data_IF_914437702221
#
_entry.id   IF_914437702221
#
_cell.length_a   1.000
_cell.length_b   1.000
_cell.length_c   1.000
_cell.angle_alpha   90.00
_cell.angle_beta   90.00
_cell.angle_gamma   90.00
#
_symmetry.space_group_name_H-M   'P 1'
#
loop_
_entity.id
_entity.type
_entity.pdbx_description
1 polymer ?
#
# COMPACT_ATOMS: atom_id res chain seq x y z
N UNK A 1 -11.14 -13.49 -17.62
CA UNK A 1 -11.20 -11.68 -17.98
C UNK A 1 -10.45 -10.48 -17.08
N UNK A 2 -9.52 -10.02 -17.35
CA UNK A 2 -8.65 -9.31 -16.35
C UNK A 2 -9.78 -8.36 -16.00
N UNK A 3 -9.84 -8.39 -14.41
CA UNK A 3 -10.39 -6.74 -14.19
C UNK A 3 -9.79 -5.42 -14.60
N UNK A 4 -10.96 -4.59 -14.95
CA UNK A 4 -10.33 -3.30 -14.92
C UNK A 4 -10.22 -2.82 -13.50
N UNK A 5 -8.83 -1.96 -13.35
CA UNK A 5 -7.74 -1.57 -11.97
C UNK A 5 -9.14 -0.90 -11.61
N UNK A 6 -10.67 -0.25 -11.83
CA UNK A 6 -11.33 0.77 -10.89
C UNK A 6 -12.56 -0.52 -10.58
N UNK A 7 -12.25 -1.56 -10.45
CA UNK A 7 -13.13 -3.25 -9.75
C UNK A 7 -12.25 -3.68 -8.59
N UNK A 8 -10.70 -3.39 -8.04
CA UNK A 8 -9.92 -3.88 -7.47
C UNK A 8 -10.15 -3.19 -6.03
N UNK A 9 -10.50 -3.75 -5.05
CA UNK A 9 -10.25 -3.02 -3.68
C UNK A 9 -9.14 -3.55 -2.89
N UNK A 10 -8.46 -3.06 -2.29
CA UNK A 10 -7.69 -3.49 -0.97
C UNK A 10 -6.17 -4.08 -1.47
N UNK A 11 -5.63 -2.93 -2.37
CA UNK A 11 -4.45 -3.02 -3.67
C UNK A 11 -3.29 -1.99 -3.71
N UNK A 12 -1.91 -2.50 -3.60
CA UNK A 12 -1.26 -1.45 -4.05
C UNK A 12 -0.55 -1.97 -5.08
N UNK A 13 -0.17 -0.96 -6.23
CA UNK A 13 0.24 -0.99 -7.34
C UNK A 13 1.81 -0.52 -7.60
N UNK A 14 2.62 -1.24 -7.80
CA UNK A 14 4.13 0.18 -8.08
C UNK A 14 3.97 -0.37 -9.37
N UNK A 15 4.50 1.35 -9.92
CA UNK A 15 4.16 1.80 -10.54
C UNK A 15 5.52 2.75 -10.80
N UNK A 16 5.92 2.58 -12.15
CA UNK A 16 7.08 3.49 -12.60
C UNK A 16 8.49 3.22 -12.54
N UNK A 17 8.40 1.52 -12.34
CA UNK A 17 9.56 1.07 -12.35
C UNK A 17 9.69 0.58 -10.24
N UNK A 18 8.67 1.01 -9.64
CA UNK A 18 8.69 1.38 -8.35
C UNK A 18 9.06 3.06 -7.61
N UNK A 19 9.26 3.51 -8.95
CA UNK A 19 9.26 5.39 -7.70
C UNK A 19 7.87 5.53 -7.35
N UNK A 20 6.87 5.20 -7.83
CA UNK A 20 5.80 5.35 -7.26
C UNK A 20 4.60 4.47 -6.98
N UNK A 21 3.30 4.41 -6.29
CA UNK A 21 2.47 3.91 -6.22
C UNK A 21 1.09 4.21 -6.41
N UNK A 22 0.08 3.36 -6.64
CA UNK A 22 -1.30 3.69 -6.51
C UNK A 22 -2.03 2.67 -6.07
N UNK A 23 -3.18 2.69 -5.13
CA UNK A 23 -3.66 1.79 -4.57
C UNK A 23 -5.17 2.25 -3.86
N UNK A 24 -5.54 0.93 -3.41
CA UNK A 24 -7.31 1.53 -2.86
C UNK A 24 -6.70 0.58 -1.45
N UNK A 25 -7.56 1.35 -0.16
CA UNK A 25 -7.75 0.66 1.10
C UNK A 25 -9.26 0.64 1.76
N UNK A 26 -10.11 -0.52 1.45
CA UNK A 26 -11.34 0.02 1.59
C UNK A 26 -11.93 -1.50 2.59
N UNK A 27 -12.66 -0.91 3.37
CA UNK A 27 -13.82 -1.37 4.25
C UNK A 27 -15.14 -1.65 4.45
N UNK A 28 -15.71 -2.04 4.87
CA UNK A 28 -17.41 -1.85 5.08
C UNK A 28 -17.53 -0.67 5.39
N UNK A 29 -16.94 0.51 6.16
CA UNK A 29 -16.60 1.81 6.42
C UNK A 29 -16.14 2.33 5.71
N UNK A 30 -15.07 2.51 4.95
CA UNK A 30 -14.50 3.16 4.36
C UNK A 30 -13.61 2.77 2.97
N UNK A 31 -13.91 3.82 2.52
CA UNK A 31 -12.94 3.44 0.63
C UNK A 31 -12.08 4.46 0.11
N UNK A 32 -11.14 4.54 -0.01
CA UNK A 32 -10.33 5.47 -0.18
C UNK A 32 -9.42 4.94 -1.12
N UNK A 33 -8.72 5.81 -2.04
CA UNK A 33 -7.54 5.80 -2.65
C UNK A 33 -6.40 5.96 -2.03
N UNK A 34 -5.34 5.34 -2.29
CA UNK A 34 -3.95 5.63 -1.78
C UNK A 34 -3.16 5.75 -2.78
N UNK A 35 -1.85 7.07 -2.79
CA UNK A 35 -1.18 7.28 -3.72
C UNK A 35 0.75 6.78 -2.77
N UNK A 36 1.62 6.61 -3.47
CA UNK A 36 2.79 7.09 -2.54
C UNK A 36 3.82 7.21 -3.70
N UNK A 37 5.07 7.36 -3.04
CA UNK A 37 6.67 7.59 -3.12
C UNK A 37 7.55 6.67 -2.95
N UNK A 38 8.43 6.66 -3.62
CA UNK A 38 9.60 5.72 -3.22
C UNK A 38 10.10 7.31 -1.84
N UNK A 39 10.94 6.72 -0.41
CA UNK A 39 11.24 6.97 0.38
C UNK A 39 12.84 6.85 0.48
N UNK A 40 13.95 7.51 -0.06
CA UNK A 40 15.08 7.45 0.75
C UNK A 40 15.57 8.05 1.67
N UNK A 41 16.62 7.19 2.81
CA UNK A 41 16.56 7.52 3.93
C UNK A 41 17.97 6.98 4.37
N UNK A 42 19.00 7.29 4.81
CA UNK A 42 19.53 6.87 5.53
C UNK A 42 19.23 6.35 7.02
N UNK A 43 17.81 6.43 7.88
CA UNK A 43 17.50 5.43 8.62
C UNK A 43 17.01 4.25 8.19
N UNK A 44 17.63 2.81 8.91
CA UNK A 44 16.95 1.61 8.53
C UNK A 44 15.29 1.63 8.87
N UNK A 45 15.29 1.87 9.88
CA UNK A 45 13.30 1.80 10.12
C UNK A 45 13.04 3.24 9.16
N UNK A 46 12.91 3.92 9.01
CA UNK A 46 12.18 4.16 7.77
C UNK A 46 11.69 3.62 6.38
N UNK A 47 10.29 4.34 6.17
CA UNK A 47 9.87 3.41 5.41
C UNK A 47 10.04 3.77 3.83
N UNK A 48 10.70 2.24 3.13
CA UNK A 48 10.79 2.13 1.66
C UNK A 48 9.61 3.54 0.82
N UNK A 49 8.32 3.62 1.32
CA UNK A 49 7.38 4.03 0.67
C UNK A 49 6.74 4.99 1.37
N UNK A 50 6.38 6.28 1.21
CA UNK A 50 5.34 7.19 1.91
C UNK A 50 3.95 7.47 1.07
N UNK A 51 2.62 7.26 2.01
CA UNK A 51 2.04 6.57 1.03
C UNK A 51 0.82 7.99 1.91
N UNK A 52 0.04 8.50 0.83
CA UNK A 52 -1.00 9.63 0.82
C UNK A 52 -2.62 9.13 0.25
N UNK A 53 -3.13 10.34 1.09
CA UNK A 53 -4.57 10.17 0.37
C UNK A 53 -5.18 11.08 0.52
N UNK A 54 -6.45 11.36 0.19
CA UNK A 54 -7.21 12.71 0.14
C UNK A 54 -8.11 12.68 0.56
N UNK A 55 -8.27 14.34 1.68
CA UNK A 55 -9.14 14.69 2.77
C UNK A 55 -10.43 14.61 2.13
N UNK A 56 -11.29 15.09 3.04
CA UNK A 56 -12.45 15.33 2.28
C UNK A 56 -12.75 16.89 1.57
N UNK A 57 -11.48 17.63 1.44
CA UNK A 57 -11.21 19.00 0.77
C UNK A 57 -10.50 18.76 -0.32
N UNK A 58 -10.35 17.42 -0.60
CA UNK A 58 -9.53 17.04 -1.42
C UNK A 58 -7.68 17.65 -1.38
N UNK A 59 -7.64 17.75 -0.03
CA UNK A 59 -5.73 17.79 0.17
C UNK A 59 -5.43 16.85 0.33
N UNK A 60 -4.07 16.48 -0.18
CA UNK A 60 -3.33 15.69 0.39
C UNK A 60 -2.58 15.67 1.36
N UNK A 61 -2.71 14.63 1.88
CA UNK A 61 -2.44 14.00 3.51
C UNK A 61 -1.50 12.80 3.36
N UNK A 62 -0.53 12.95 4.30
CA UNK A 62 0.31 11.85 4.67
C UNK A 62 -0.30 10.75 5.59
N UNK A 63 -0.63 9.72 5.45
CA UNK A 63 -1.55 8.70 6.24
C UNK A 63 -0.58 7.56 6.34
N UNK A 64 0.48 7.29 6.20
CA UNK A 64 1.24 6.17 6.95
C UNK A 64 2.41 5.99 5.62
N UNK A 65 2.98 4.64 5.75
CA UNK A 65 4.04 4.06 5.21
C UNK A 65 3.95 2.26 4.38
N UNK A 66 5.04 2.22 3.69
CA UNK A 66 5.41 0.95 3.41
C UNK A 66 7.08 0.30 3.71
N UNK A 67 6.87 -0.28 4.63
CA UNK A 67 8.37 -0.79 4.81
C UNK A 67 8.75 -2.43 4.16
N UNK A 68 9.95 -2.13 3.68
CA UNK A 68 10.66 -3.70 3.39
C UNK A 68 11.18 -4.02 4.43
N UNK A 69 10.89 -5.99 4.48
CA UNK A 69 11.43 -6.21 5.86
C UNK A 69 11.79 -7.59 5.48
N UNK A 70 12.69 -8.26 5.82
CA UNK A 70 13.57 -9.69 5.48
C UNK A 70 12.48 -11.06 6.45
N UNK A 71 12.05 -12.33 5.17
CA UNK A 71 11.88 -13.15 6.85
C UNK A 71 12.55 -14.42 7.28
N UNK A 72 12.30 -15.06 7.69
CA UNK A 72 13.26 -16.28 8.19
C UNK A 72 14.38 -16.79 7.11
N UNK A 73 13.73 -16.80 6.30
CA UNK A 73 13.80 -17.23 5.04
C UNK A 73 15.42 -16.56 4.44
N UNK A 74 15.19 -15.22 4.80
CA UNK A 74 15.78 -13.48 4.29
C UNK A 74 15.49 -13.38 2.93
N UNK A 75 13.70 -13.84 2.66
CA UNK A 75 12.68 -13.21 1.74
C UNK A 75 12.48 -11.99 1.88
N UNK A 76 12.32 -11.32 0.66
CA UNK A 76 11.71 -9.49 0.95
C UNK A 76 10.84 -9.73 1.02
N UNK A 77 9.62 -9.17 1.96
CA UNK A 77 8.23 -8.80 2.04
C UNK A 77 7.80 -7.30 2.29
N UNK A 78 6.91 -6.86 2.25
CA UNK A 78 6.13 -5.26 2.63
C UNK A 78 5.54 -5.32 3.39
N UNK A 79 5.25 -5.14 4.23
CA UNK A 79 4.39 -4.66 5.27
C UNK A 79 3.77 -2.85 5.24
N UNK A 80 2.54 -2.85 5.24
CA UNK A 80 1.91 -1.47 5.13
C UNK A 80 1.38 -1.28 6.74
N UNK A 81 1.66 0.51 7.25
CA UNK A 81 0.53 1.20 8.39
C UNK A 81 0.32 2.44 7.77
N UNK A 82 -0.78 2.28 8.39
CA UNK A 82 -1.71 3.54 7.80
C UNK A 82 -2.71 4.28 8.83
N UNK A 83 -3.03 5.47 9.06
CA UNK A 83 -4.17 6.03 9.73
C UNK A 83 -5.19 6.02 8.68
N UNK A 84 -6.36 5.36 8.93
CA UNK A 84 -7.25 5.71 7.96
C UNK A 84 -8.69 6.53 8.84
N UNK A 85 -8.16 7.40 9.60
CA UNK A 85 -8.93 8.24 10.24
C UNK A 85 -10.10 7.35 11.32
N UNK A 86 -10.03 6.17 11.51
CA UNK A 86 -11.24 5.52 12.49
C UNK A 86 -10.15 4.50 12.76
N UNK A 87 -8.67 4.05 12.74
CA UNK A 87 -7.82 3.63 13.61
C UNK A 87 -6.75 3.72 12.78
N UNK A 88 -5.40 2.50 13.27
CA UNK A 88 -4.19 2.54 12.71
C UNK A 88 -4.83 0.71 11.55
N UNK A 89 -4.14 0.87 10.38
CA UNK A 89 -4.82 -0.36 9.65
C UNK A 89 -2.96 -0.99 9.93
N UNK A 90 -2.99 -1.90 10.01
CA UNK A 90 -1.79 -2.74 9.53
C UNK A 90 -1.79 -4.12 8.61
N UNK A 91 -0.81 -4.01 7.31
CA UNK A 91 -1.39 -5.08 6.94
C UNK A 91 0.15 -5.91 6.28
N UNK A 92 0.36 -6.82 5.17
CA UNK A 92 1.00 -7.11 4.47
C UNK A 92 0.73 -7.16 3.06
N UNK A 93 1.84 -6.76 2.10
CA UNK A 93 1.49 -7.33 0.61
C UNK A 93 2.07 -8.48 0.39
N UNK A 94 1.00 -9.15 -0.34
CA UNK A 94 1.17 -10.40 -1.09
C UNK A 94 0.37 -10.31 -2.64
N UNK A 95 1.05 -10.82 -3.58
CA UNK A 95 0.24 -11.03 -4.68
C UNK A 95 -0.87 -10.82 -4.90
N UNK A 96 -1.20 -10.49 -5.95
CA UNK A 96 -3.30 -9.91 -5.30
C UNK A 96 -3.71 -11.56 -6.45
N UNK A 97 -4.80 -11.99 -5.99
CA UNK A 97 -5.47 -13.07 -6.37
C UNK A 97 -5.91 -13.42 -7.89
N UNK A 98 -5.34 -14.23 -8.45
CA UNK A 98 -5.72 -14.26 -9.95
C UNK A 98 -5.70 -13.30 -11.06
N UNK A 99 -3.81 -12.58 -10.83
CA UNK A 99 -3.46 -11.67 -11.55
C UNK A 99 -2.07 -12.20 -11.97
N UNK A 100 -1.24 -11.79 -13.20
CA UNK A 100 -0.21 -12.06 -13.30
C UNK A 100 0.56 -11.14 -13.09
N UNK A 101 -0.20 -9.78 -12.62
CA UNK A 101 0.69 -8.73 -12.58
C UNK A 101 1.75 -8.69 -11.13
N UNK A 102 2.70 -9.33 -10.88
CA UNK A 102 3.96 -8.87 -10.00
C UNK A 102 3.89 -6.89 -9.01
N UNK A 103 3.56 -6.53 -9.93
CA UNK A 103 3.87 -5.31 -9.40
C UNK A 103 2.25 -4.94 -8.57
N UNK A 104 1.06 -5.66 -8.99
CA UNK A 104 -0.10 -5.88 -8.55
C UNK A 104 -0.03 -6.61 -7.13
N UNK A 105 0.09 -6.16 -5.70
CA UNK A 105 0.06 -6.45 -4.42
C UNK A 105 -1.56 -6.21 -3.85
N UNK A 106 -2.11 -7.52 -3.00
CA UNK A 106 -3.51 -7.50 -2.19
C UNK A 106 -2.72 -6.85 -0.54
N UNK A 107 -3.40 -6.00 -0.36
CA UNK A 107 -3.24 -5.05 0.70
C UNK A 107 -3.99 -6.57 1.87
N UNK A 108 -3.44 -7.10 2.78
CA UNK A 108 -4.23 -8.37 3.73
C UNK A 108 -3.38 -7.98 5.34
N UNK A 109 -4.45 -7.23 5.85
CA UNK A 109 -4.69 -6.92 7.17
C UNK A 109 -4.45 -7.79 8.24
N UNK A 110 -3.86 -7.58 9.51
CA UNK A 110 -3.73 -8.10 10.57
C UNK A 110 -3.71 -7.63 11.63
N UNK A 111 -3.87 -8.06 12.72
CA UNK A 111 -3.88 -7.11 14.35
C UNK A 111 -2.42 -7.31 15.01
#
# INVERSE_FOLDING_TARGET
>A
MSKSTSELTNFIQFVDDGARLRGNIASVAYDFDVSGEAFASANPKAPAYRLFAKSPKGKQVEIGGIWKKQNRDNADYYTLTVNTGYGKLNANLGRYPGQDDEDLMAVIPWD
#
